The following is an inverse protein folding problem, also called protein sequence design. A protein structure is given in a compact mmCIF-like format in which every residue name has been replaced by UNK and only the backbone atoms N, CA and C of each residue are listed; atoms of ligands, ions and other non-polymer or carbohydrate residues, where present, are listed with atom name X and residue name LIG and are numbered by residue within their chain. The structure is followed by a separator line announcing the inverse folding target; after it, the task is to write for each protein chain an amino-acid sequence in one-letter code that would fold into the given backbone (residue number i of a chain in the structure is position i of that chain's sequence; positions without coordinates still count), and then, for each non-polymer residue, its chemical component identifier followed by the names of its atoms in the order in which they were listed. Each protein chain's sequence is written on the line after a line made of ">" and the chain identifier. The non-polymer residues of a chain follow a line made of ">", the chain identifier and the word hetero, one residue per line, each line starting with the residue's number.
data_IF_256513189916
#
_entry.id   IF_256513189916
#
_cell.length_a   1.000
_cell.length_b   1.000
_cell.length_c   1.000
_cell.angle_alpha   90.00
_cell.angle_beta   90.00
_cell.angle_gamma   90.00
#
_symmetry.space_group_name_H-M   'P 1'
#
loop_
_entity.id
_entity.type
_entity.pdbx_description
1 polymer ?
#
# COMPACT_ATOMS: atom_id res chain seq x y z
N UNK A 1 11.16 -22.98 -30.90
CA UNK A 1 10.92 -22.10 -29.55
C UNK A 1 9.82 -21.78 -28.85
N UNK A 2 8.84 -22.09 -28.46
CA UNK A 2 7.47 -21.47 -27.94
C UNK A 2 8.37 -19.85 -27.56
N UNK A 3 7.90 -18.82 -27.86
CA UNK A 3 8.18 -17.53 -27.57
C UNK A 3 7.77 -17.98 -26.12
N UNK A 4 8.65 -17.96 -24.57
CA UNK A 4 7.86 -17.45 -23.43
C UNK A 4 7.84 -16.43 -23.47
N UNK A 5 6.76 -15.68 -22.88
CA UNK A 5 6.32 -14.60 -22.93
C UNK A 5 7.17 -13.45 -21.66
N UNK A 6 6.79 -12.37 -21.41
CA UNK A 6 7.84 -11.17 -21.02
C UNK A 6 7.30 -10.90 -19.43
N UNK A 7 8.06 -11.18 -18.19
CA UNK A 7 7.94 -11.12 -16.64
C UNK A 7 8.22 -9.92 -16.36
N UNK A 8 7.02 -9.02 -15.70
CA UNK A 8 7.94 -7.92 -15.23
C UNK A 8 7.64 -8.00 -13.33
N UNK A 9 8.45 -7.06 -13.00
CA UNK A 9 8.18 -7.25 -11.70
C UNK A 9 8.15 -5.83 -11.26
N UNK A 10 7.35 -5.42 -10.59
CA UNK A 10 6.92 -4.73 -9.59
C UNK A 10 7.79 -4.17 -7.93
N UNK A 11 8.64 -3.12 -8.21
CA UNK A 11 9.14 -2.76 -6.34
C UNK A 11 8.80 -1.82 -6.18
N UNK A 12 8.93 -1.37 -4.72
CA UNK A 12 8.91 -0.34 -4.29
C UNK A 12 10.53 0.73 -4.58
N UNK A 13 10.48 1.76 -4.37
CA UNK A 13 11.28 2.84 -4.25
C UNK A 13 12.07 2.51 -2.81
N UNK A 14 13.14 3.06 -2.66
CA UNK A 14 13.73 3.39 -0.93
C UNK A 14 13.83 4.69 -0.95
N UNK A 15 13.46 4.96 1.05
CA UNK A 15 13.66 5.57 1.06
C UNK A 15 15.27 6.34 1.55
N UNK A 16 16.19 5.74 1.36
CA UNK A 16 17.59 5.93 1.78
C UNK A 16 17.68 5.84 0.20
N UNK A 17 18.93 6.88 -0.09
CA UNK A 17 19.56 6.94 -1.56
C UNK A 17 21.27 7.22 -0.80
N UNK A 18 22.19 6.49 -1.86
CA UNK A 18 23.35 6.64 -2.16
C UNK A 18 23.91 8.27 -2.34
N UNK A 19 24.09 8.97 -2.30
CA UNK A 19 24.93 9.97 -1.90
C UNK A 19 26.34 10.01 -3.23
N UNK A 20 26.71 8.58 -4.00
CA UNK A 20 27.93 9.14 -4.98
C UNK A 20 26.84 9.78 -6.08
N UNK A 21 28.23 10.74 -6.93
CA UNK A 21 27.45 11.03 -8.26
C UNK A 21 28.58 10.35 -9.35
N UNK A 22 27.13 10.04 -9.88
CA UNK A 22 27.63 9.57 -11.21
C UNK A 22 26.81 10.36 -12.57
N UNK A 23 26.78 9.61 -14.23
CA UNK A 23 26.67 10.24 -14.84
C UNK A 23 25.77 10.07 -15.52
N UNK A 24 24.73 10.88 -16.35
CA UNK A 24 23.45 10.43 -16.88
C UNK A 24 23.07 9.52 -17.83
N UNK A 25 22.85 8.28 -18.01
CA UNK A 25 22.84 7.30 -19.16
C UNK A 25 21.53 7.64 -19.80
N UNK A 26 21.45 6.96 -21.00
CA UNK A 26 20.23 7.45 -21.72
C UNK A 26 19.04 6.64 -22.58
N UNK A 27 19.59 5.16 -21.79
CA UNK A 27 18.62 3.77 -20.90
C UNK A 27 17.47 4.70 -20.25
N UNK A 28 16.18 4.85 -20.38
CA UNK A 28 15.37 4.74 -19.21
C UNK A 28 13.77 4.48 -19.46
N UNK A 29 13.10 4.62 -18.56
CA UNK A 29 11.84 4.10 -18.94
C UNK A 29 10.83 5.23 -19.59
N UNK A 30 11.14 6.29 -19.64
CA UNK A 30 10.74 7.37 -20.23
C UNK A 30 10.44 7.15 -21.57
N UNK A 31 11.65 6.81 -22.02
CA UNK A 31 12.20 6.30 -23.18
C UNK A 31 11.10 5.13 -24.30
N UNK A 32 10.77 4.43 -23.03
CA UNK A 32 10.01 3.22 -22.91
C UNK A 32 8.35 3.44 -23.63
N UNK A 33 7.90 4.65 -23.21
CA UNK A 33 6.53 5.14 -22.87
C UNK A 33 6.78 6.42 -24.00
N UNK A 34 5.87 6.06 -25.04
CA UNK A 34 5.92 7.55 -26.02
C UNK A 34 4.94 8.16 -26.05
N UNK A 35 3.51 7.78 -25.58
CA UNK A 35 2.28 8.30 -25.50
C UNK A 35 1.50 8.87 -24.26
N UNK A 36 2.35 7.93 -22.75
CA UNK A 36 2.38 8.78 -21.62
C UNK A 36 3.87 10.00 -21.52
N UNK A 37 4.95 9.48 -22.25
CA UNK A 37 5.73 10.46 -21.68
C UNK A 37 6.01 11.85 -21.26
N UNK A 38 5.20 12.65 -21.94
CA UNK A 38 5.06 13.84 -21.15
C UNK A 38 4.22 14.50 -20.61
N UNK A 39 3.30 13.46 -20.03
CA UNK A 39 2.76 13.64 -18.75
C UNK A 39 3.13 12.93 -17.05
N UNK A 40 4.17 12.03 -17.37
CA UNK A 40 5.46 11.81 -16.55
C UNK A 40 6.55 12.69 -16.64
N UNK A 41 7.01 13.21 -17.77
CA UNK A 41 7.86 14.41 -17.31
C UNK A 41 7.31 16.05 -16.86
N UNK A 42 6.09 15.61 -17.00
CA UNK A 42 5.15 16.81 -16.64
C UNK A 42 5.48 16.67 -14.80
N UNK A 43 4.36 15.53 -14.55
CA UNK A 43 4.14 15.73 -12.82
C UNK A 43 5.80 15.35 -12.20
N UNK A 44 6.91 15.20 -13.11
CA UNK A 44 8.33 14.78 -12.16
C UNK A 44 8.58 16.01 -11.91
N UNK A 45 8.36 17.34 -13.02
CA UNK A 45 8.79 18.84 -12.61
C UNK A 45 7.91 19.26 -11.25
N UNK A 46 6.37 19.06 -11.39
CA UNK A 46 5.73 19.63 -10.64
C UNK A 46 5.81 19.15 -9.45
N UNK A 47 6.31 17.75 -9.20
CA UNK A 47 6.76 17.24 -8.03
C UNK A 47 7.89 18.02 -7.52
N UNK A 48 8.91 18.03 -8.12
CA UNK A 48 10.40 18.52 -7.98
C UNK A 48 9.74 20.12 -7.29
N UNK A 49 9.10 20.76 -8.33
CA UNK A 49 8.93 22.27 -8.05
C UNK A 49 8.30 22.65 -6.77
N UNK A 50 7.23 21.40 -6.66
CA UNK A 50 6.47 21.54 -4.99
C UNK A 50 7.47 20.85 -3.89
N UNK A 51 8.42 19.66 -4.08
CA UNK A 51 9.25 19.86 -3.03
C UNK A 51 10.35 20.79 -2.96
N UNK A 52 10.50 21.72 -3.84
CA UNK A 52 11.60 22.98 -3.11
C UNK A 52 11.01 23.89 -2.91
N UNK A 53 9.63 24.49 -3.06
CA UNK A 53 9.00 25.14 -2.46
C UNK A 53 7.90 24.74 -1.08
N UNK A 54 8.72 23.62 -0.33
CA UNK A 54 8.03 23.30 0.76
C UNK A 54 6.41 23.02 0.58
N UNK A 55 6.08 22.78 -0.28
CA UNK A 55 4.40 22.18 -0.68
C UNK A 55 4.42 20.33 -0.38
N UNK A 56 5.27 20.08 0.00
CA UNK A 56 5.23 18.59 0.07
C UNK A 56 5.66 18.08 1.89
N UNK A 57 5.20 17.22 2.37
CA UNK A 57 5.49 16.79 3.94
C UNK A 57 5.26 15.56 4.09
N UNK A 58 6.33 15.14 5.14
CA UNK A 58 6.07 13.80 5.05
C UNK A 58 4.93 13.47 6.00
N UNK A 59 4.15 12.10 5.47
CA UNK A 59 3.32 11.89 6.20
C UNK A 59 3.28 11.92 7.70
N UNK A 60 3.87 11.00 8.19
CA UNK A 60 3.95 10.69 9.70
C UNK A 60 4.86 11.28 10.59
N UNK A 61 5.98 12.43 10.22
CA UNK A 61 6.27 13.09 10.88
C UNK A 61 6.23 14.94 11.21
N UNK A 62 5.54 15.32 9.57
CA UNK A 62 5.08 16.43 9.26
C UNK A 62 5.81 17.26 8.72
N UNK A 63 7.41 16.82 8.90
CA UNK A 63 8.59 17.38 7.95
C UNK A 63 8.32 18.18 6.79
N UNK A 64 8.93 19.15 6.57
CA UNK A 64 8.78 19.47 5.16
C UNK A 64 9.65 18.84 4.35
N UNK A 65 9.89 18.34 3.02
CA UNK A 65 10.53 17.84 2.30
C UNK A 65 11.42 19.06 2.17
N UNK A 66 11.60 19.80 1.48
CA UNK A 66 12.33 21.08 1.26
C UNK A 66 13.53 21.54 2.46
N UNK A 67 13.50 20.62 3.30
CA UNK A 67 14.53 21.06 4.29
C UNK A 67 15.45 19.96 3.95
N UNK A 68 15.53 18.91 3.14
CA UNK A 68 16.22 18.01 2.86
C UNK A 68 17.34 18.34 1.83
N UNK A 69 19.15 18.34 1.83
CA UNK A 69 19.85 18.77 0.97
C UNK A 69 19.90 18.13 -0.69
N UNK A 70 19.50 16.75 -0.48
CA UNK A 70 18.73 15.89 -1.68
C UNK A 70 17.96 16.88 -2.61
N UNK A 71 16.93 17.21 -2.01
CA UNK A 71 16.08 18.00 -2.50
C UNK A 71 16.19 19.44 -3.08
N UNK A 72 16.44 20.13 -2.27
CA UNK A 72 17.04 21.05 -2.29
C UNK A 72 17.84 21.67 -3.59
N UNK A 73 18.51 20.86 -3.84
CA UNK A 73 19.96 20.66 -4.77
C UNK A 73 19.44 19.65 -6.25
N UNK A 74 18.11 19.11 -6.16
CA UNK A 74 17.23 19.05 -7.73
C UNK A 74 17.48 19.97 -8.53
N UNK A 75 18.57 19.32 -9.63
CA UNK A 75 18.56 19.88 -10.91
C UNK A 75 17.41 19.63 -11.76
N UNK A 76 17.40 20.26 -13.15
CA UNK A 76 16.43 19.97 -14.12
C UNK A 76 17.71 19.77 -15.11
N UNK A 77 17.38 18.30 -14.91
CA UNK A 77 18.23 17.52 -15.83
C UNK A 77 17.37 16.39 -16.64
N UNK A 78 18.03 15.99 -17.51
CA UNK A 78 17.50 14.60 -18.82
C UNK A 78 16.26 13.34 -17.96
N UNK A 79 16.40 13.74 -16.71
CA UNK A 79 15.31 12.71 -16.21
C UNK A 79 13.63 13.80 -15.78
N UNK A 80 13.96 15.34 -15.91
CA UNK A 80 12.79 16.57 -16.30
C UNK A 80 12.68 16.53 -17.33
N UNK A 81 13.10 15.88 -18.30
CA UNK A 81 13.24 16.52 -19.96
C UNK A 81 13.55 17.87 -20.53
N UNK A 82 14.96 18.22 -19.64
CA UNK A 82 16.00 18.80 -19.42
C UNK A 82 17.35 18.74 -20.35
N UNK A 83 18.47 19.68 -20.17
CA UNK A 83 19.57 19.36 -20.70
C UNK A 83 20.53 19.55 -19.80
N UNK A 84 20.84 19.77 -18.31
CA UNK A 84 21.22 20.08 -17.51
C UNK A 84 22.31 18.67 -17.65
N UNK A 85 23.22 18.66 -18.12
CA UNK A 85 24.49 17.92 -17.42
C UNK A 85 25.05 17.97 -16.45
N UNK A 86 25.03 17.57 -15.24
CA UNK A 86 25.97 17.49 -13.71
C UNK A 86 26.09 16.11 -13.39
N UNK A 87 27.30 15.48 -12.74
CA UNK A 87 27.82 14.46 -12.21
C UNK A 87 26.93 13.72 -11.11
N UNK A 88 25.85 13.94 -11.22
CA UNK A 88 24.51 13.70 -9.86
C UNK A 88 23.73 12.44 -10.06
N UNK A 89 23.99 11.69 -11.10
CA UNK A 89 23.39 10.47 -11.66
C UNK A 89 23.68 9.18 -11.07
N UNK A 90 22.91 8.13 -10.19
CA UNK A 90 23.47 7.03 -10.62
C UNK A 90 22.16 6.35 -10.95
N UNK A 91 22.29 4.28 -11.80
CA UNK A 91 21.01 3.90 -12.01
C UNK A 91 20.54 3.43 -10.77
N UNK A 92 19.18 3.27 -10.92
CA UNK A 92 18.32 3.35 -9.63
C UNK A 92 18.51 2.23 -8.76
N UNK A 93 19.17 0.96 -8.83
CA UNK A 93 19.39 -0.17 -8.58
C UNK A 93 20.71 0.44 -7.43
N UNK A 94 21.41 1.27 -7.81
CA UNK A 94 22.59 1.72 -7.03
C UNK A 94 22.00 2.67 -6.22
N UNK A 95 21.36 3.20 -6.12
CA UNK A 95 20.90 4.86 -6.22
C UNK A 95 20.32 4.08 -4.76
N UNK A 96 19.19 3.37 -4.95
CA UNK A 96 18.51 3.32 -3.43
C UNK A 96 19.22 1.78 -2.96
N UNK A 97 18.91 2.71 -1.68
CA UNK A 97 19.59 2.04 -0.31
C UNK A 97 18.70 1.60 0.70
N UNK A 98 18.23 0.38 1.41
CA UNK A 98 17.56 -0.21 1.93
C UNK A 98 17.21 -1.28 2.42
N UNK A 99 16.35 -1.67 3.19
CA UNK A 99 16.59 -3.09 3.47
C UNK A 99 16.26 -4.22 2.61
N UNK A 100 15.42 -3.86 1.78
CA UNK A 100 14.84 -4.49 0.49
C UNK A 100 16.38 -4.56 -0.68
N UNK A 101 16.89 -3.69 -0.89
CA UNK A 101 17.96 -3.32 -1.66
C UNK A 101 19.47 -3.66 -1.35
N UNK A 102 19.54 -3.87 0.28
CA UNK A 102 20.73 -4.43 0.73
C UNK A 102 20.67 -6.26 0.40
N UNK A 103 19.66 -6.63 0.48
CA UNK A 103 20.00 -8.14 -0.05
C UNK A 103 20.37 -8.62 -1.29
N UNK A 104 20.87 -7.48 -2.14
CA UNK A 104 20.80 -7.59 -3.29
C UNK A 104 22.42 -6.81 -3.92
N UNK A 105 23.03 -7.25 -4.72
CA UNK A 105 24.18 -6.92 -5.20
C UNK A 105 24.40 -6.67 -6.94
N UNK A 106 24.70 -5.80 -7.36
CA UNK A 106 25.21 -5.42 -8.78
C UNK A 106 24.86 -6.84 -9.82
N UNK A 107 25.73 -7.80 -9.27
CA UNK A 107 25.93 -9.06 -10.01
C UNK A 107 23.64 -9.92 -10.22
N UNK A 108 23.54 -9.62 -9.05
CA UNK A 108 22.09 -10.24 -8.80
C UNK A 108 21.11 -8.96 -9.90
N UNK A 109 21.25 -7.75 -10.24
CA UNK A 109 20.47 -6.94 -10.69
C UNK A 109 20.89 -7.30 -12.85
N UNK A 110 22.27 -7.61 -12.51
CA UNK A 110 22.67 -8.01 -14.06
C UNK A 110 22.33 -8.86 -14.49
N UNK A 111 22.11 -10.52 -13.77
CA UNK A 111 21.48 -11.70 -13.64
C UNK A 111 20.04 -11.58 -13.93
N UNK A 112 19.45 -10.54 -13.72
CA UNK A 112 18.22 -10.14 -13.59
C UNK A 112 17.91 -9.81 -15.02
N UNK A 113 18.71 -8.84 -15.36
CA UNK A 113 18.48 -8.14 -16.95
C UNK A 113 18.92 -9.42 -17.48
N UNK A 114 19.93 -9.98 -17.80
CA UNK A 114 20.25 -11.21 -18.65
C UNK A 114 19.51 -12.63 -18.79
N UNK A 115 18.56 -12.62 -17.93
CA UNK A 115 16.98 -13.44 -17.68
C UNK A 115 16.32 -13.16 -18.61
N UNK A 116 16.27 -11.67 -18.69
CA UNK A 116 15.24 -10.71 -19.73
C UNK A 116 13.85 -10.39 -18.26
N UNK A 117 14.14 -10.25 -17.71
CA UNK A 117 12.92 -9.75 -16.69
C UNK A 117 13.19 -8.10 -16.26
N UNK A 118 11.76 -8.01 -16.86
CA UNK A 118 11.15 -6.42 -16.81
C UNK A 118 11.17 -6.13 -15.39
N UNK A 119 11.91 -4.45 -14.57
CA UNK A 119 12.17 -4.40 -13.71
C UNK A 119 11.75 -3.54 -13.75
N UNK A 120 10.29 -2.45 -13.25
CA UNK A 120 9.62 -1.18 -12.52
C UNK A 120 10.05 -0.90 -11.47
N UNK A 121 10.19 0.26 -10.71
CA UNK A 121 10.28 0.95 -9.47
C UNK A 121 9.37 2.02 -9.46
N UNK A 122 8.32 1.53 -8.59
CA UNK A 122 7.38 2.72 -8.01
C UNK A 122 8.08 3.80 -7.36
N UNK A 123 8.21 5.07 -7.74
CA UNK A 123 8.88 6.15 -7.19
C UNK A 123 8.10 7.01 -6.70
N UNK A 124 7.69 7.97 -5.85
CA UNK A 124 6.99 8.79 -5.15
C UNK A 124 7.23 10.69 -5.81
N UNK A 125 8.56 10.67 -6.73
CA UNK A 125 9.09 11.45 -7.64
C UNK A 125 9.17 11.09 -8.46
N UNK A 126 9.57 10.53 -9.41
CA UNK A 126 9.67 10.00 -10.91
C UNK A 126 8.16 8.68 -11.29
N UNK A 127 7.45 8.86 -10.46
CA UNK A 127 6.06 7.89 -10.69
C UNK A 127 6.84 6.31 -11.23
N UNK A 128 6.99 6.22 -12.04
CA UNK A 128 8.03 4.68 -12.44
C UNK A 128 9.09 4.89 -12.83
N UNK A 129 10.38 3.68 -12.85
CA UNK A 129 11.57 3.59 -13.49
C UNK A 129 11.59 2.74 -14.25
N UNK A 130 13.01 2.43 -14.92
CA UNK A 130 13.42 1.34 -14.81
C UNK A 130 14.63 0.73 -13.93
N UNK A 131 14.74 -0.54 -13.50
CA UNK A 131 15.76 -0.42 -12.27
C UNK A 131 17.19 0.40 -13.01
N UNK A 132 17.99 0.27 -14.13
CA UNK A 132 18.99 1.14 -14.72
C UNK A 132 18.60 2.61 -14.78
N UNK A 133 17.22 3.12 -14.60
CA UNK A 133 17.16 4.59 -15.43
C UNK A 133 17.92 5.59 -14.03
N UNK A 134 18.77 6.39 -14.69
CA UNK A 134 19.88 7.68 -14.11
C UNK A 134 19.14 8.92 -13.18
N UNK A 135 19.23 8.43 -12.02
CA UNK A 135 18.37 8.71 -11.18
C UNK A 135 19.24 9.90 -10.07
N UNK A 136 18.64 11.20 -9.25
CA UNK A 136 19.36 12.05 -8.94
C UNK A 136 19.13 11.41 -7.16
N UNK A 137 19.99 12.11 -6.53
CA UNK A 137 19.03 11.21 -4.86
C UNK A 137 18.23 12.60 -4.32
N UNK A 138 17.26 11.79 -3.95
CA UNK A 138 15.79 12.82 -3.61
C UNK A 138 14.78 11.89 -2.59
N UNK A 139 14.02 13.14 -1.83
CA UNK A 139 13.81 12.23 -0.11
C UNK A 139 12.17 13.06 -0.26
N UNK A 140 11.39 11.49 -1.39
CA UNK A 140 9.78 11.74 -1.09
C UNK A 140 9.31 10.17 -0.85
N UNK A 141 7.95 9.81 -0.07
CA UNK A 141 7.51 8.97 -0.21
C UNK A 141 6.58 8.86 -0.89
N UNK A 142 5.82 8.37 -1.63
CA UNK A 142 4.51 8.35 -2.15
C UNK A 142 3.22 8.51 -1.49
N UNK A 143 3.45 8.15 -0.43
CA UNK A 143 2.17 9.01 0.58
C UNK A 143 2.20 10.22 1.10
N UNK A 144 3.41 10.77 0.30
CA UNK A 144 3.59 12.45 1.36
C UNK A 144 2.55 13.41 1.03
N UNK A 145 2.07 14.03 1.71
CA UNK A 145 1.09 15.01 1.39
C UNK A 145 1.57 16.31 1.01
N UNK A 146 0.80 16.72 -0.45
CA UNK A 146 0.82 18.13 -1.05
C UNK A 146 0.02 18.89 0.13
N UNK A 147 0.49 20.23 0.46
CA UNK A 147 0.29 21.11 1.70
C UNK A 147 0.43 22.60 0.44
N UNK A 148 -0.44 23.51 0.58
CA UNK A 148 -0.37 24.70 -0.24
C UNK A 148 -1.68 25.29 -0.74
N UNK A 149 -1.87 26.37 -1.22
CA UNK A 149 -2.93 27.04 -1.91
C UNK A 149 -2.87 26.80 -3.25
N UNK A 150 -2.29 25.40 -3.35
CA UNK A 150 -2.53 24.86 -5.07
C UNK A 150 -3.96 24.26 -5.27
N UNK A 151 -4.41 25.39 -5.74
CA UNK A 151 -6.42 25.22 -5.47
C UNK A 151 -6.96 23.85 -6.92
N UNK A 152 -5.95 22.94 -7.30
CA UNK A 152 -6.42 21.81 -7.77
C UNK A 152 -6.36 20.98 -7.36
N UNK A 153 -4.86 20.47 -6.15
CA UNK A 153 -4.47 19.08 -5.74
C UNK A 153 -4.51 19.47 -4.17
N UNK A 154 -5.24 19.18 -3.83
CA UNK A 154 -5.21 18.93 -2.37
C UNK A 154 -4.94 17.03 -2.25
N UNK A 155 -3.62 16.31 -1.29
CA UNK A 155 -4.22 14.71 -1.40
C UNK A 155 -2.35 14.69 -0.95
N UNK A 156 -2.41 13.53 -1.64
CA UNK A 156 -0.92 12.37 -1.69
C UNK A 156 0.00 12.39 -2.82
N UNK A 157 0.85 12.12 -3.01
CA UNK A 157 1.73 12.45 -4.08
C UNK A 157 1.11 10.77 -5.02
N UNK A 158 0.84 9.68 -3.89
CA UNK A 158 0.18 8.49 -4.68
C UNK A 158 -1.13 9.00 -5.20
N UNK A 159 -1.77 9.69 -4.83
CA UNK A 159 -3.32 9.97 -5.79
C UNK A 159 -3.27 11.38 -6.66
N UNK A 160 -2.09 11.64 -6.89
CA UNK A 160 -1.40 12.63 -8.12
C UNK A 160 -1.03 12.17 -8.84
N UNK A 161 -0.29 10.97 -8.57
CA UNK A 161 -0.05 9.39 -9.66
C UNK A 161 -0.97 8.45 -10.43
N UNK A 162 -1.73 8.41 -9.36
CA UNK A 162 -2.52 6.84 -9.94
C UNK A 162 -3.20 6.98 -11.25
N UNK A 163 -3.84 7.91 -12.09
CA UNK A 163 -4.16 7.49 -13.40
C UNK A 163 -2.73 7.52 -14.33
N UNK A 164 -2.01 8.15 -13.88
CA UNK A 164 -0.58 8.25 -15.21
C UNK A 164 0.45 7.39 -14.72
N UNK A 165 0.81 6.54 -13.75
CA UNK A 165 1.31 5.16 -13.15
C UNK A 165 0.19 4.21 -13.69
N UNK A 166 -0.98 3.85 -14.09
CA UNK A 166 -2.06 2.62 -14.65
C UNK A 166 -1.92 3.58 -16.01
N UNK A 167 -1.61 4.37 -16.52
CA UNK A 167 -1.85 4.30 -18.42
C UNK A 167 0.08 4.24 -18.45
N UNK A 168 0.67 4.50 -17.83
CA UNK A 168 2.45 4.51 -18.17
C UNK A 168 2.38 3.06 -18.15
N UNK A 169 2.04 1.60 -17.11
CA UNK A 169 1.68 0.62 -16.86
C UNK A 169 1.57 -0.26 -17.98
N UNK A 170 0.29 0.69 -18.05
CA UNK A 170 -0.31 -0.23 -19.11
C UNK A 170 0.09 -0.28 -20.57
N UNK A 171 0.54 0.92 -20.98
CA UNK A 171 1.59 1.24 -22.51
C UNK A 171 3.08 0.39 -22.29
N UNK A 172 3.26 0.07 -20.78
CA UNK A 172 4.91 -0.09 -20.57
C UNK A 172 3.99 -2.02 -21.34
N UNK A 173 2.83 -2.86 -20.53
CA UNK A 173 2.58 -3.81 -20.79
C UNK A 173 2.67 -4.82 -21.96
N UNK A 174 2.08 -3.38 -22.85
CA UNK A 174 1.44 -3.76 -24.36
C UNK A 174 2.95 -3.56 -25.28
N UNK A 175 3.59 -2.62 -24.93
CA UNK A 175 4.46 -2.06 -25.93
C UNK A 175 5.49 -3.41 -25.42
N UNK A 176 6.00 -4.46 -24.63
CA UNK A 176 6.50 -4.73 -24.37
C UNK A 176 6.13 -6.52 -24.14
N UNK A 177 5.12 -6.52 -24.54
CA UNK A 177 3.98 -8.18 -24.67
C UNK A 177 4.30 -9.02 -23.17
N UNK A 178 4.07 -8.23 -22.34
CA UNK A 178 4.28 -8.75 -20.71
C UNK A 178 2.92 -9.46 -20.79
N UNK A 179 3.34 -11.09 -19.73
CA UNK A 179 2.05 -12.01 -20.23
C UNK A 179 2.20 -12.63 -18.54
N UNK A 180 3.02 -11.86 -18.06
CA UNK A 180 3.03 -11.82 -16.32
C UNK A 180 3.67 -10.84 -15.37
N UNK A 181 2.82 -10.58 -14.27
CA UNK A 181 3.46 -9.30 -13.21
C UNK A 181 3.35 -10.19 -11.88
N UNK A 182 4.66 -9.58 -11.11
CA UNK A 182 4.91 -10.02 -10.16
C UNK A 182 5.06 -9.02 -9.52
N UNK A 183 4.03 -8.41 -8.42
CA UNK A 183 4.05 -7.54 -7.90
C UNK A 183 4.71 -7.66 -6.30
N UNK A 184 6.07 -6.84 -6.35
CA UNK A 184 6.77 -6.96 -4.99
C UNK A 184 6.93 -5.74 -4.50
N UNK A 185 5.83 -4.68 -4.26
CA UNK A 185 5.59 -3.60 -4.06
C UNK A 185 5.66 -4.04 -2.86
N UNK A 186 6.30 -2.97 -1.46
CA UNK A 186 6.77 -3.25 -0.51
C UNK A 186 5.16 -2.84 0.04
N UNK A 187 4.37 -1.84 -0.31
CA UNK A 187 3.29 -0.80 0.64
C UNK A 187 2.53 -1.52 -0.19
N UNK A 188 0.91 -1.76 0.20
CA UNK A 188 0.02 -1.56 0.02
C UNK A 188 -0.87 -0.33 -0.22
N UNK A 189 0.12 0.65 0.41
CA UNK A 189 -0.61 1.88 0.04
C UNK A 189 0.50 2.51 -1.48
N UNK A 190 1.34 1.84 -1.58
CA UNK A 190 2.17 1.80 -3.17
C UNK A 190 1.26 1.20 -4.15
N UNK A 191 0.57 -0.24 -3.48
CA UNK A 191 -0.36 -0.84 -4.47
C UNK A 191 -1.33 -0.20 -5.04
N UNK A 192 -2.29 0.58 -4.34
CA UNK A 192 -3.23 1.56 -4.20
C UNK A 192 -2.43 2.51 -5.57
N UNK A 193 -1.43 3.06 -5.94
CA UNK A 193 -1.26 3.92 -6.80
C UNK A 193 -1.22 3.22 -7.99
N UNK A 194 -1.88 2.21 -8.21
CA UNK A 194 -2.04 1.46 -9.15
C UNK A 194 -3.88 0.93 -9.44
N UNK A 195 -4.60 1.49 -10.26
CA UNK A 195 -6.10 1.06 -10.73
C UNK A 195 -6.04 -0.74 -11.03
N UNK A 196 -5.64 -1.33 -9.90
CA UNK A 196 -5.81 -2.93 -10.56
C UNK A 196 -7.10 -3.69 -11.07
N UNK A 197 -7.85 -3.71 -10.06
CA UNK A 197 -8.93 -4.17 -10.60
C UNK A 197 -9.84 -3.56 -11.81
N UNK A 198 -9.81 -2.14 -11.70
CA UNK A 198 -10.58 -1.23 -12.83
C UNK A 198 -9.84 -1.28 -14.30
N UNK A 199 -8.14 -2.02 -14.50
CA UNK A 199 -7.87 -1.55 -15.25
C UNK A 199 -7.03 -2.81 -15.53
N UNK A 200 -5.59 -2.94 -15.41
CA UNK A 200 -4.53 -4.26 -15.03
C UNK A 200 -4.91 -5.31 -14.99
N UNK A 201 -6.17 -5.60 -14.23
CA UNK A 201 -6.45 -7.22 -13.91
C UNK A 201 -7.51 -7.36 -15.21
N UNK A 202 -7.34 -6.68 -16.00
CA UNK A 202 -8.50 -6.53 -16.79
C UNK A 202 -7.38 -7.13 -18.20
N UNK A 203 -6.37 -6.91 -18.45
CA UNK A 203 -5.65 -7.06 -19.45
C UNK A 203 -5.49 -8.77 -19.91
N UNK A 204 -6.17 -9.53 -19.09
CA UNK A 204 -5.64 -11.17 -19.33
C UNK A 204 -4.43 -11.49 -18.88
N UNK A 205 -3.41 -11.13 -17.94
CA UNK A 205 -2.10 -11.24 -18.30
C UNK A 205 -2.52 -11.99 -16.73
N UNK A 206 -1.39 -12.76 -15.96
CA UNK A 206 -1.24 -13.16 -14.81
C UNK A 206 -0.69 -12.70 -14.17
N UNK A 207 -1.04 -12.30 -12.88
CA UNK A 207 -0.97 -11.35 -12.00
C UNK A 207 -0.33 -11.76 -10.51
N UNK A 208 0.70 -12.05 -9.91
CA UNK A 208 1.00 -12.58 -8.34
C UNK A 208 1.44 -11.20 -7.40
N UNK A 209 0.36 -10.79 -6.63
CA UNK A 209 0.24 -10.05 -5.71
C UNK A 209 0.67 -10.49 -4.92
N UNK A 210 2.25 -9.94 -4.08
CA UNK A 210 2.71 -10.82 -2.76
C UNK A 210 1.84 -10.65 -1.63
N UNK A 211 1.66 -11.54 -1.06
CA UNK A 211 1.21 -11.31 0.42
C UNK A 211 1.79 -12.16 1.74
N UNK A 212 2.30 -11.43 2.90
CA UNK A 212 2.90 -12.42 3.65
C UNK A 212 1.46 -12.65 4.90
N UNK A 213 2.07 -14.04 5.52
CA UNK A 213 1.18 -14.48 6.27
C UNK A 213 1.03 -13.81 7.93
N UNK A 214 2.40 -12.72 8.35
CA UNK A 214 2.63 -12.01 10.23
C UNK A 214 2.84 -11.05 9.35
N UNK A 215 3.96 -10.81 8.43
CA UNK A 215 4.32 -9.13 8.88
C UNK A 215 3.56 -8.26 7.78
N UNK A 216 3.60 -6.98 7.82
CA UNK A 216 3.03 -5.78 6.70
C UNK A 216 4.49 -4.64 7.01
N UNK A 217 3.85 -4.40 6.12
CA UNK A 217 4.90 -2.99 6.39
C UNK A 217 6.19 -3.07 6.41
N UNK A 218 6.56 -1.55 6.52
CA UNK A 218 8.12 -1.76 6.63
C UNK A 218 8.92 -2.17 8.04
N UNK A 219 7.95 -3.32 8.52
CA UNK A 219 8.31 -3.95 9.87
C UNK A 219 9.91 -5.15 9.50
N UNK A 220 10.40 -4.86 10.97
CA UNK A 220 11.82 -5.82 11.32
C UNK A 220 12.17 -6.82 9.96
N UNK A 221 11.37 -7.88 9.33
CA UNK A 221 11.93 -8.44 8.42
C UNK A 221 10.90 -8.73 7.38
N UNK A 222 9.84 -7.65 6.79
CA UNK A 222 9.32 -7.50 5.85
C UNK A 222 10.32 -7.54 4.56
N UNK A 223 10.67 -6.29 4.56
CA UNK A 223 11.55 -6.05 3.61
C UNK A 223 12.86 -6.69 3.29
N UNK A 224 13.54 -7.22 4.33
CA UNK A 224 14.27 -7.76 4.17
C UNK A 224 14.21 -9.44 3.30
N UNK A 225 13.16 -10.13 4.35
CA UNK A 225 12.75 -11.27 3.43
C UNK A 225 11.99 -11.33 1.89
N UNK A 226 11.48 -10.16 1.12
CA UNK A 226 10.72 -9.98 -0.10
C UNK A 226 12.09 -9.49 -0.61
N UNK A 227 13.08 -8.95 -0.32
CA UNK A 227 14.88 -8.62 -0.97
C UNK A 227 15.28 -10.26 -0.66
N UNK A 228 15.02 -10.99 -0.48
CA UNK A 228 15.42 -12.32 -0.13
C UNK A 228 14.68 -13.00 -0.99
N UNK A 229 13.37 -12.99 -1.26
CA UNK A 229 12.87 -13.70 -1.77
C UNK A 229 12.85 -13.23 -3.25
N UNK A 230 13.27 -11.86 -3.95
CA UNK A 230 13.45 -11.55 -5.25
C UNK A 230 14.66 -12.20 -5.62
N UNK A 231 15.49 -12.05 -5.08
CA UNK A 231 17.55 -12.52 -4.94
C UNK A 231 16.69 -14.37 -5.46
N UNK A 232 16.23 -15.04 -4.17
CA UNK A 232 16.56 -16.22 -4.18
C UNK A 232 15.68 -17.15 -5.08
N UNK A 233 14.23 -16.66 -5.33
CA UNK A 233 13.22 -17.27 -6.10
C UNK A 233 12.90 -16.87 -6.97
N UNK A 234 13.12 -15.60 -7.70
CA UNK A 234 13.11 -14.89 -8.78
C UNK A 234 14.70 -15.26 -9.48
N UNK A 235 15.29 -14.05 -9.00
CA UNK A 235 16.45 -14.05 -9.41
C UNK A 235 17.71 -15.12 -10.30
N UNK A 236 17.57 -16.45 -8.80
CA UNK A 236 18.64 -17.32 -9.27
C UNK A 236 17.40 -18.35 -9.91
N UNK A 237 16.00 -18.30 -10.11
CA UNK A 237 15.15 -19.03 -10.58
C UNK A 237 15.21 -19.28 -12.13
N UNK A 238 14.94 -20.16 -12.62
CA UNK A 238 14.73 -19.93 -14.38
C UNK A 238 13.22 -19.17 -13.92
N UNK A 239 12.94 -18.28 -15.49
CA UNK A 239 11.99 -18.03 -16.32
C UNK A 239 10.22 -18.97 -15.94
N UNK A 240 11.03 -20.31 -16.16
CA UNK A 240 9.45 -21.36 -16.01
C UNK A 240 9.71 -21.43 -14.87
N UNK A 241 10.65 -21.74 -13.92
CA UNK A 241 10.52 -21.87 -12.20
C UNK A 241 9.04 -20.78 -11.80
N UNK A 242 9.58 -19.76 -12.22
CA UNK A 242 9.03 -18.48 -11.58
C UNK A 242 7.77 -18.54 -12.29
N UNK A 243 7.19 -18.69 -13.19
CA UNK A 243 6.51 -19.38 -13.93
C UNK A 243 5.00 -20.21 -13.31
N UNK A 244 6.40 -21.13 -12.35
CA UNK A 244 5.72 -21.90 -11.53
C UNK A 244 5.10 -21.75 -10.39
N UNK A 245 4.84 -20.31 -9.79
CA UNK A 245 5.05 -20.18 -8.63
C UNK A 245 3.11 -20.29 -8.65
N UNK A 246 2.89 -20.83 -7.56
CA UNK A 246 0.95 -21.01 -7.75
C UNK A 246 0.07 -19.53 -6.39
N UNK A 247 -0.85 -19.49 -7.69
CA UNK A 247 -1.63 -18.36 -6.61
C UNK A 247 -2.74 -19.13 -6.25
N UNK A 248 -2.81 -18.13 -5.02
CA UNK A 248 -3.66 -18.93 -3.71
C UNK A 248 -5.11 -18.17 -3.94
N UNK A 249 -6.15 -18.93 -3.02
CA UNK A 249 -7.75 -19.05 -3.22
C UNK A 249 -8.37 -19.00 -2.10
N UNK A 250 -9.05 -18.18 -1.56
CA UNK A 250 -9.98 -18.83 -0.64
C UNK A 250 -9.99 -20.51 -0.54
N UNK A 251 -9.79 -21.26 0.35
CA UNK A 251 -10.15 -22.70 0.44
C UNK A 251 -8.36 -24.11 -0.40
N UNK A 252 -7.96 -23.02 -0.83
CA UNK A 252 -6.66 -23.50 -1.64
C UNK A 252 -5.40 -22.40 -1.61
N UNK A 253 -4.47 -22.72 -0.33
CA UNK A 253 -4.15 -22.14 -0.04
C UNK A 253 -1.84 -22.50 -0.28
N UNK A 254 -1.62 -21.87 -0.64
CA UNK A 254 0.14 -22.23 -1.45
C UNK A 254 0.96 -21.24 -0.52
N UNK A 255 1.32 -21.42 0.57
CA UNK A 255 2.29 -20.87 0.93
C UNK A 255 3.82 -21.15 0.52
N UNK A 256 4.41 -19.79 0.59
CA UNK A 256 5.83 -20.78 0.45
C UNK A 256 6.81 -20.20 1.31
N UNK A 257 6.87 -21.23 1.89
CA UNK A 257 8.37 -21.53 2.87
C UNK A 257 10.02 -21.45 2.59
N UNK A 258 10.63 -20.76 3.16
CA UNK A 258 12.00 -20.48 2.94
C UNK A 258 12.78 -20.38 3.72
N UNK A 259 14.19 -21.34 4.54
CA UNK A 259 14.75 -21.05 5.45
C UNK A 259 15.13 -19.37 5.92
N UNK A 260 15.60 -18.84 4.55
CA UNK A 260 16.31 -17.48 4.61
C UNK A 260 15.36 -16.26 5.43
N UNK A 261 14.05 -17.02 5.06
CA UNK A 261 12.97 -16.00 6.27
C UNK A 261 13.18 -15.92 6.82
N UNK A 262 13.46 -14.89 7.84
CA UNK A 262 13.29 -14.67 9.37
C UNK A 262 11.73 -13.82 9.88
N UNK A 263 11.48 -14.49 11.04
CA UNK A 263 10.41 -14.14 11.86
C UNK A 263 9.41 -15.69 12.00
N UNK A 264 9.76 -16.96 10.79
CA UNK A 264 8.63 -17.45 10.57
C UNK A 264 7.74 -17.57 9.47
N UNK A 265 8.07 -16.64 8.50
CA UNK A 265 7.15 -15.83 8.24
C UNK A 265 6.84 -16.28 6.77
N UNK A 266 5.79 -16.43 5.94
CA UNK A 266 5.89 -17.03 4.95
C UNK A 266 5.22 -15.95 3.76
N UNK A 267 5.68 -16.26 2.30
CA UNK A 267 4.95 -15.47 1.20
C UNK A 267 3.89 -16.34 0.25
N UNK A 268 2.78 -16.05 0.05
CA UNK A 268 1.47 -16.45 -0.60
C UNK A 268 1.68 -15.43 -1.73
N UNK A 269 0.93 -15.64 -2.73
CA UNK A 269 0.78 -15.02 -3.90
C UNK A 269 -0.91 -14.98 -4.33
N UNK A 270 -1.71 -14.06 -4.10
CA UNK A 270 -3.11 -14.05 -4.84
C UNK A 270 -3.42 -13.21 -6.05
N UNK A 271 -4.34 -13.65 -6.88
CA UNK A 271 -4.38 -13.04 -8.35
C UNK A 271 -4.99 -11.95 -8.69
N UNK A 272 -5.70 -11.39 -7.44
CA UNK A 272 -6.27 -10.12 -7.23
C UNK A 272 -5.96 -9.21 -5.87
N UNK A 273 -5.59 -7.91 -5.73
CA UNK A 273 -5.16 -7.47 -4.73
C UNK A 273 -6.63 -7.71 -3.46
N UNK A 274 -6.53 -8.52 -2.20
CA UNK A 274 -7.43 -8.05 -1.00
C UNK A 274 -8.20 -9.89 -1.34
N UNK A 275 -8.04 -10.81 -2.23
CA UNK A 275 -8.64 -11.89 -2.75
C UNK A 275 -8.81 -12.95 -1.39
N UNK A 276 -7.54 -12.74 -0.45
CA UNK A 276 -7.66 -14.12 0.15
C UNK A 276 -8.21 -13.18 1.81
N UNK A 277 -8.52 -11.60 1.82
CA UNK A 277 -8.76 -11.39 2.77
C UNK A 277 -7.47 -10.98 4.03
N UNK A 278 -8.17 -10.77 5.37
CA UNK A 278 -7.44 -10.71 6.34
C UNK A 278 -7.27 -11.93 6.91
N UNK A 279 -7.96 -13.23 6.62
CA UNK A 279 -8.40 -14.21 7.58
C UNK A 279 -7.07 -15.30 7.51
N UNK A 280 -6.23 -15.21 6.47
CA UNK A 280 -4.88 -16.21 5.95
C UNK A 280 -3.65 -15.43 5.73
N UNK A 281 -3.32 -13.57 5.96
CA UNK A 281 -2.33 -13.28 5.41
C UNK A 281 -2.62 -11.82 6.53
N UNK A 282 -1.28 -11.42 6.77
CA UNK A 282 -1.06 -9.84 7.34
C UNK A 282 -1.29 -8.76 6.23
N UNK A 283 -2.54 -7.58 6.59
CA UNK A 283 -2.11 -6.62 5.11
C UNK A 283 -2.07 -5.62 6.38
N UNK A 284 -1.91 -4.39 5.27
CA UNK A 284 -1.73 -2.87 5.72
C UNK A 284 -3.40 -2.50 5.72
N UNK A 285 -3.01 -0.88 6.78
CA UNK A 285 -4.57 -0.30 6.77
C UNK A 285 -4.92 0.33 5.55
N UNK A 286 -6.16 -0.12 4.93
CA UNK A 286 -6.96 0.05 4.38
C UNK A 286 -7.19 1.88 4.25
N UNK A 287 -6.23 2.51 3.26
CA UNK A 287 -6.96 4.02 3.30
C UNK A 287 -8.60 4.37 3.08
N UNK A 288 -9.13 3.54 2.36
CA UNK A 288 -10.22 3.54 1.81
C UNK A 288 -11.15 3.40 2.79
N UNK A 289 -10.70 2.22 3.71
CA UNK A 289 -11.61 2.01 5.00
C UNK A 289 -11.25 2.87 6.23
N UNK A 290 -9.85 3.26 6.20
CA UNK A 290 -9.92 4.36 7.36
C UNK A 290 -10.92 5.54 6.78
N UNK A 291 -10.74 6.10 5.61
CA UNK A 291 -11.20 7.57 4.76
C UNK A 291 -12.82 7.21 5.28
N UNK A 292 -13.44 5.86 5.12
CA UNK A 292 -15.01 6.06 5.73
C UNK A 292 -15.37 6.08 6.84
N UNK A 293 -14.12 5.31 7.46
CA UNK A 293 -14.25 4.97 8.57
C UNK A 293 -14.13 6.64 9.70
N UNK A 294 -13.34 7.12 9.05
CA UNK A 294 -12.74 8.81 9.58
C UNK A 294 -13.88 9.77 8.89
N UNK A 295 -14.55 9.38 7.68
CA UNK A 295 -15.62 10.51 7.79
C UNK A 295 -16.85 10.22 8.96
N UNK A 296 -17.16 8.76 9.08
CA UNK A 296 -17.72 8.89 10.11
C UNK A 296 -17.89 8.75 11.65
N UNK A 297 -16.54 8.54 11.93
CA UNK A 297 -16.56 8.60 13.43
C UNK A 297 -15.32 10.10 13.55
N UNK A 298 -15.20 11.04 12.66
CA UNK A 298 -15.15 12.12 12.51
C UNK A 298 -13.88 12.25 13.73
N UNK A 299 -13.66 13.43 14.55
CA UNK A 299 -12.63 13.83 15.52
C UNK A 299 -12.33 12.31 16.98
N UNK A 300 -13.12 11.25 16.91
CA UNK A 300 -12.94 10.40 17.73
C UNK A 300 -12.14 9.11 17.04
N UNK A 301 -12.15 9.01 15.52
CA UNK A 301 -11.04 8.45 14.79
C UNK A 301 -9.44 8.98 14.59
N UNK A 302 -8.95 10.32 14.81
CA UNK A 302 -7.73 10.29 14.79
C UNK A 302 -7.73 11.16 16.83
N UNK A 303 -8.27 10.39 17.73
CA UNK A 303 -8.34 10.09 18.59
C UNK A 303 -7.70 8.74 19.17
N UNK A 304 -7.46 7.59 17.75
CA UNK A 304 -6.76 6.37 18.30
C UNK A 304 -5.77 6.47 17.87
N UNK A 305 -5.14 5.25 18.54
CA UNK A 305 -3.51 5.27 18.23
C UNK A 305 -3.29 4.12 17.16
N UNK A 306 -2.31 4.09 16.48
CA UNK A 306 -2.42 3.03 15.03
C UNK A 306 -2.32 2.10 15.36
N UNK A 307 -1.76 1.36 16.76
CA UNK A 307 -2.54 0.52 17.00
C UNK A 307 -3.56 -0.15 17.28
N UNK A 308 -4.52 1.00 17.99
CA UNK A 308 -6.27 0.72 18.13
C UNK A 308 -6.86 1.13 16.40
N UNK A 309 -5.94 1.52 15.44
CA UNK A 309 -6.69 1.66 14.18
C UNK A 309 -6.84 0.72 13.44
N UNK A 310 -5.14 -0.31 13.59
CA UNK A 310 -5.20 -1.18 13.10
C UNK A 310 -6.35 -2.50 13.89
N UNK A 311 -6.75 -2.42 14.91
CA UNK A 311 -7.48 -3.27 15.38
C UNK A 311 -8.89 -3.16 15.60
N UNK A 312 -9.31 -1.66 15.29
CA UNK A 312 -10.80 -1.28 14.62
C UNK A 312 -10.92 -2.11 13.82
N UNK A 313 -9.61 -2.47 12.41
CA UNK A 313 -10.07 -2.57 11.34
C UNK A 313 -9.78 -4.09 11.03
N UNK A 314 -9.51 -4.73 11.99
CA UNK A 314 -9.12 -6.09 11.55
C UNK A 314 -9.86 -6.86 13.20
N UNK A 315 -11.19 -6.98 12.96
CA UNK A 315 -11.89 -7.50 13.85
C UNK A 315 -11.88 -9.12 14.30
N UNK A 316 -11.15 -10.02 13.55
CA UNK A 316 -10.67 -11.72 13.88
C UNK A 316 -9.37 -11.89 14.51
N UNK A 317 -8.56 -10.98 13.81
CA UNK A 317 -7.25 -11.38 15.09
C UNK A 317 -7.42 -10.92 16.63
N UNK A 318 -8.04 -9.77 16.56
CA UNK A 318 -8.86 -9.55 18.42
C UNK A 318 -9.27 -11.00 18.77
N UNK A 319 -10.15 -11.36 18.28
CA UNK A 319 -10.86 -12.28 18.69
C UNK A 319 -10.36 -13.64 19.47
N UNK A 320 -9.55 -13.40 18.56
CA UNK A 320 -8.40 -14.89 18.94
C UNK A 320 -7.25 -14.85 19.32
N UNK A 321 -6.94 -13.37 20.11
CA UNK A 321 -5.80 -13.18 20.90
C UNK A 321 -6.53 -13.08 22.25
N UNK A 322 -7.97 -12.20 22.20
CA UNK A 322 -8.74 -12.83 23.13
C UNK A 322 -9.24 -14.12 23.96
N UNK A 323 -9.24 -14.90 22.96
CA UNK A 323 -9.99 -16.29 22.88
C UNK A 323 -8.22 -17.06 23.72
N UNK A 324 -7.41 -16.64 23.66
CA UNK A 324 -6.02 -16.79 24.05
C UNK A 324 -5.68 -16.80 25.41
N UNK A 325 -6.27 -15.44 25.59
CA UNK A 325 -6.44 -15.29 27.66
C UNK A 325 -4.76 -13.71 27.27
N UNK A 326 -5.03 -12.95 25.87
CA UNK A 326 -3.70 -12.32 26.01
C UNK A 326 -3.85 -11.17 25.96
N UNK A 327 -5.32 -10.86 26.94
CA UNK A 327 -5.77 -9.14 27.12
C UNK A 327 -5.79 -9.11 28.93
N UNK A 328 -4.81 -8.97 29.73
CA UNK A 328 -4.56 -8.69 30.30
C UNK A 328 -5.63 -7.17 30.60
N UNK A 329 -6.97 -7.54 31.87
CA UNK A 329 -7.67 -6.48 31.89
C UNK A 329 -7.57 -5.35 31.83
N UNK A 330 -7.28 -3.95 31.10
CA UNK A 330 -7.58 -2.37 31.27
C UNK A 330 -8.34 -2.53 29.77
N UNK A 331 -8.94 -1.57 30.71
CA UNK A 331 -10.15 -0.96 29.16
C UNK A 331 -9.76 -0.33 27.99
N UNK A 332 -9.87 -0.50 26.78
CA UNK A 332 -9.97 -0.07 25.52
C UNK A 332 -10.11 -0.65 24.27
N UNK A 333 -10.96 -1.30 23.95
CA UNK A 333 -11.46 -1.97 22.93
C UNK A 333 -12.92 -2.12 22.95
N UNK A 334 -13.46 -1.19 21.60
CA UNK A 334 -14.62 -0.80 22.17
C UNK A 334 -14.88 -1.14 20.36
N UNK A 335 -14.45 -2.42 19.57
CA UNK A 335 -14.95 -2.65 18.10
C UNK A 335 -15.16 -4.23 17.88
N UNK A 336 -14.45 -4.97 18.94
CA UNK A 336 -14.07 -6.28 18.26
C UNK A 336 -15.36 -6.86 18.89
N UNK A 337 -16.44 -7.26 19.08
CA UNK A 337 -17.36 -7.61 19.33
C UNK A 337 -18.71 -8.36 18.35
N UNK A 338 -18.10 -8.13 16.98
CA UNK A 338 -19.31 -8.59 15.69
C UNK A 338 -19.79 -9.55 15.44
N UNK A 339 -18.98 -10.83 16.24
CA UNK A 339 -19.34 -12.42 16.29
C UNK A 339 -19.97 -12.77 17.60
N UNK A 340 -20.44 -12.15 18.79
CA UNK A 340 -20.53 -12.53 20.08
C UNK A 340 -21.68 -12.69 19.91
N UNK A 341 -22.49 -14.02 20.64
CA UNK A 341 -23.80 -14.29 21.16
C UNK A 341 -24.49 -12.95 21.31
N UNK A 342 -26.03 -13.33 20.87
CA UNK A 342 -26.35 -12.27 20.73
C UNK A 342 -26.47 -11.82 22.76
N UNK A 343 -26.74 -12.59 23.94
CA UNK A 343 -26.38 -12.22 25.34
C UNK A 343 -25.44 -11.41 25.62
N UNK A 344 -24.62 -11.26 25.10
CA UNK A 344 -23.31 -10.45 25.28
C UNK A 344 -23.61 -9.73 24.53
N UNK A 345 -24.10 -9.07 23.22
CA UNK A 345 -24.11 -7.92 22.33
C UNK A 345 -25.04 -6.90 23.45
N UNK A 346 -25.69 -7.36 24.18
CA UNK A 346 -27.53 -6.98 24.54
C UNK A 346 -26.94 -6.25 25.78
N UNK A 347 -25.72 -7.15 26.45
CA UNK A 347 -24.91 -6.52 27.90
C UNK A 347 -23.98 -5.30 27.47
N UNK A 348 -23.35 -5.03 26.46
CA UNK A 348 -22.48 -4.19 26.00
C UNK A 348 -23.01 -3.27 25.62
N UNK A 349 -24.32 -3.72 24.67
CA UNK A 349 -25.09 -2.01 24.20
C UNK A 349 -25.98 -1.44 25.49
N UNK A 350 -26.27 -2.18 26.63
CA UNK A 350 -26.83 -1.76 27.61
C UNK A 350 -25.58 -0.75 28.28
N UNK A 351 -24.88 -1.20 28.69
CA UNK A 351 -23.35 -0.52 29.40
C UNK A 351 -23.02 1.21 28.58
N UNK A 352 -22.73 0.50 27.57
CA UNK A 352 -22.35 2.00 26.79
C UNK A 352 -23.46 2.75 26.48
N UNK A 353 -24.82 2.47 26.54
CA UNK A 353 -26.04 3.28 26.25
C UNK A 353 -26.19 3.84 27.50
N UNK A 354 -26.20 3.26 28.94
CA UNK A 354 -26.08 4.43 30.10
C UNK A 354 -24.60 4.90 30.35
N UNK A 355 -23.68 4.58 29.55
CA UNK A 355 -22.12 5.64 29.59
C UNK A 355 -22.62 6.92 28.68
N UNK A 356 -23.06 6.78 27.66
CA UNK A 356 -23.79 7.69 26.69
C UNK A 356 -24.59 8.39 26.95
N UNK A 357 -25.87 7.86 27.89
CA UNK A 357 -26.65 8.66 28.29
C UNK A 357 -26.46 9.31 29.75
N UNK A 358 -25.43 9.51 30.63
CA UNK A 358 -25.08 9.40 31.87
C UNK A 358 -23.83 10.58 30.98
N UNK A 359 -23.56 11.00 30.09
CA UNK A 359 -22.62 12.41 29.17
C UNK A 359 -23.84 12.93 28.39
N UNK A 360 -25.07 12.65 29.20
CA UNK A 360 -26.31 13.82 28.22
C UNK A 360 -26.63 13.24 26.87
N UNK A 361 -26.17 12.10 25.81
CA UNK A 361 -26.39 11.76 25.10
C UNK A 361 -28.13 11.09 24.93
N UNK A 362 -28.62 11.25 24.22
CA UNK A 362 -30.31 10.57 23.86
C UNK A 362 -31.01 9.46 22.71
N UNK A 363 -29.46 9.85 21.58
CA UNK A 363 -29.47 8.90 20.60
C UNK A 363 -28.01 8.71 20.18
N UNK A 364 -28.03 7.31 19.42
CA UNK A 364 -26.98 6.84 19.35
C UNK A 364 -26.85 6.45 17.62
N UNK A 365 -26.14 6.04 17.04
CA UNK A 365 -26.14 5.18 15.54
C UNK A 365 -25.39 3.79 15.39
N UNK A 366 -25.86 2.62 15.40
CA UNK A 366 -25.14 1.77 15.12
C UNK A 366 -25.75 1.09 13.18
N UNK A 367 -25.01 0.16 12.78
CA UNK A 367 -25.26 -0.22 11.42
C UNK A 367 -26.46 -1.29 12.02
N UNK A 368 -27.35 -1.39 10.74
CA UNK A 368 -28.71 -2.14 10.23
C UNK A 368 -28.17 -3.55 10.37
N UNK A 369 -28.42 -4.40 11.54
CA UNK A 369 -28.03 -5.67 11.47
C UNK A 369 -28.23 -7.08 10.61
N UNK A 370 -28.91 -6.38 9.19
CA UNK A 370 -30.34 -6.91 8.35
C UNK A 370 -29.29 -6.65 7.11
N UNK A 371 -28.29 -6.15 7.27
CA UNK A 371 -27.65 -5.23 6.07
C UNK A 371 -26.88 -5.97 5.73
N UNK A 372 -26.93 -6.55 3.89
CA UNK A 372 -25.77 -7.58 3.61
C UNK A 372 -24.28 -6.08 3.08
N UNK A 373 -22.95 -7.76 2.77
CA UNK A 373 -21.51 -6.98 2.99
C UNK A 373 -21.38 -5.97 1.61
N UNK A 374 -22.20 -5.66 0.64
CA UNK A 374 -22.52 -4.81 -0.22
C UNK A 374 -23.09 -2.94 0.19
N UNK A 375 -23.54 -3.49 1.44
CA UNK A 375 -24.18 -2.22 1.85
C UNK A 375 -24.64 -1.99 3.23
N UNK A 376 -24.30 -1.13 3.34
CA UNK A 376 -24.15 -1.13 5.13
C UNK A 376 -25.25 0.30 5.41
N UNK A 377 -26.30 -0.83 5.93
CA UNK A 377 -27.60 0.49 6.84
C UNK A 377 -26.99 0.44 7.78
N UNK A 378 -27.42 1.65 8.20
CA UNK A 378 -27.63 2.61 9.74
C UNK A 378 -29.13 2.50 10.07
N UNK A 379 -29.18 2.53 11.40
CA UNK A 379 -30.23 2.41 12.45
C UNK A 379 -30.12 3.70 13.69
N UNK A 380 -30.66 4.48 14.05
CA UNK A 380 -31.06 5.45 15.25
C UNK A 380 -31.59 4.64 16.56
N UNK A 381 -31.01 4.98 17.44
CA UNK A 381 -31.18 4.04 18.79
C UNK A 381 -31.83 5.26 20.12
N UNK A 382 -32.72 5.33 20.03
CA UNK A 382 -33.45 6.25 21.03
C UNK A 382 -32.84 5.55 22.57
N UNK A 383 -32.38 6.38 23.13
CA UNK A 383 -31.58 6.01 24.76
C UNK A 383 -32.89 6.72 25.87
N UNK A 384 -33.30 5.02 26.14
CA UNK A 384 -34.61 5.95 27.54
C UNK A 384 -33.90 5.05 28.86
N UNK A 385 -34.66 6.13 29.68
CA UNK A 385 -33.91 5.78 31.29
C UNK A 385 -34.25 4.72 31.80
N UNK A 386 -34.85 3.70 31.42
CA UNK A 386 -35.71 2.53 32.49
C UNK A 386 -34.56 1.41 32.74
N UNK A 387 -34.40 1.18 33.79
CA UNK A 387 -33.51 0.18 34.22
C UNK A 387 -33.29 -1.01 33.56
N UNK A 388 -34.62 -1.85 33.28
CA UNK A 388 -34.67 -2.86 32.46
C UNK A 388 -34.34 -3.48 31.94
N UNK A 389 -33.56 -2.66 30.50
CA UNK A 389 -32.93 -2.77 29.35
C UNK A 389 -33.20 -1.12 28.53
N UNK A 390 -32.13 -1.03 27.94
CA UNK A 390 -32.41 0.54 27.14
C UNK A 390 -32.89 -0.07 25.30
N UNK A 391 -33.23 -1.46 25.22
CA UNK A 391 -33.60 -2.04 23.78
C UNK A 391 -34.63 -3.05 23.72
N UNK A 392 -35.64 -2.47 24.31
CA UNK A 392 -36.76 -3.51 24.25
C UNK A 392 -37.74 -2.89 23.61
N UNK A 393 -37.16 -1.55 22.74
CA UNK A 393 -38.33 -0.74 21.61
C UNK A 393 -37.16 -0.58 20.66
N UNK A 394 -36.89 -1.08 19.34
CA UNK A 394 -36.18 -0.53 18.10
C UNK A 394 -37.36 -0.34 17.22
N UNK A 395 -37.50 0.72 16.76
CA UNK A 395 -38.07 1.56 15.85
C UNK A 395 -37.21 1.28 14.36
N UNK A 396 -37.40 1.00 13.45
CA UNK A 396 -36.87 0.97 11.65
C UNK A 396 -37.19 2.56 11.53
N UNK A 397 -35.66 3.12 10.92
CA UNK A 397 -35.43 4.36 9.80
C UNK A 397 -34.95 4.35 9.23
N UNK A 398 -36.16 4.12 7.74
CA UNK A 398 -35.41 3.47 6.37
C UNK A 398 -34.50 4.70 5.49
N UNK A 399 -33.45 4.85 5.15
CA UNK A 399 -33.00 5.37 4.43
C UNK A 399 -31.54 4.21 3.80
N UNK A 400 -32.19 4.26 2.29
CA UNK A 400 -31.03 3.47 1.61
C UNK A 400 -30.44 4.56 1.23
N UNK A 401 -28.83 3.57 0.92
CA UNK A 401 -27.87 4.79 0.08
C UNK A 401 -27.13 3.65 -0.06
#
# INVERSE_FOLDING_TARGET
>A
MKNMGNILILISCSHDKNSENGEFTTENFISSISENREKFLEKRRNIKDWIQKGWVVDKESGENRDTRRENTELIDGPDFGQYVQEKRYLPAYKRYQGRFFSQLDEKDWHTAKEKGYHILIISGLYGLLSFNDSIQAYNCHLTDRIIGDIMEHEGTLSDYWVDTLTEGLKEYIEKNNIDMIIDLISEESYQHSIKWEEEIEKMQLRILHRVFEKEVGPCSYFLPNLGRFFKNDIINKSPEDVRNIKVSRPGDLHFIERDYFKGNDRIIFESKLYELGFDYVAREIDKNIERLIKLRFGNYWDLLTEGEKYYVMDGKKIFEDFKKGKFNTNVSSVHSWWTATESVRNRFLDRLGRLFYSRGHRKIFVPDFNSNTKKIVIKEIILERDESSYFSKLSPFNTEL
#
